data_IF_839105335938
#
_entry.id   IF_839105335938
#
_cell.length_a   1.000
_cell.length_b   1.000
_cell.length_c   1.000
_cell.angle_alpha   90.00
_cell.angle_beta   90.00
_cell.angle_gamma   90.00
#
_symmetry.space_group_name_H-M   'P 1'
#
loop_
_entity.id
_entity.type
_entity.pdbx_description
1 polymer ?
#
# COMPACT_ATOMS: atom_id res chain seq x y z
N UNK A 1 22.62 -14.85 10.76
CA UNK A 1 21.74 -15.99 10.04
C UNK A 1 20.70 -14.99 8.81
N UNK A 2 21.55 -15.18 7.36
CA UNK A 2 20.73 -14.70 6.37
C UNK A 2 19.38 -15.64 6.24
N UNK A 3 18.14 -14.81 5.91
CA UNK A 3 16.77 -15.17 5.26
C UNK A 3 16.98 -14.89 3.83
N UNK A 4 17.84 -15.17 3.00
CA UNK A 4 17.45 -15.10 1.96
C UNK A 4 15.79 -15.01 1.01
N UNK A 5 15.13 -14.45 0.55
CA UNK A 5 13.79 -15.01 0.73
C UNK A 5 14.06 -14.73 -1.16
N UNK A 6 13.74 -16.19 -1.77
CA UNK A 6 14.13 -16.72 -2.92
C UNK A 6 12.38 -16.11 -3.23
N UNK A 7 12.08 -15.36 -4.60
CA UNK A 7 11.40 -15.38 -5.28
C UNK A 7 11.85 -15.73 -6.78
N UNK A 8 10.86 -16.62 -7.24
CA UNK A 8 11.41 -17.27 -8.53
C UNK A 8 11.72 -16.13 -10.01
N UNK A 9 12.93 -16.21 -10.40
CA UNK A 9 13.12 -15.61 -11.93
C UNK A 9 12.22 -15.54 -13.27
N UNK A 10 11.22 -15.61 -13.09
CA UNK A 10 10.08 -15.21 -14.48
C UNK A 10 8.84 -14.44 -13.86
N UNK A 11 9.55 -13.45 -13.63
CA UNK A 11 8.50 -11.58 -13.78
C UNK A 11 9.00 -11.42 -15.52
N UNK A 12 8.24 -11.88 -16.16
CA UNK A 12 7.77 -11.19 -17.90
C UNK A 12 7.32 -9.56 -17.75
N UNK A 13 8.67 -8.80 -18.25
CA UNK A 13 7.59 -7.63 -18.27
C UNK A 13 7.81 -7.31 -19.52
N UNK A 14 6.47 -7.52 -20.05
CA UNK A 14 5.68 -7.49 -21.44
C UNK A 14 4.17 -7.33 -21.54
N UNK A 15 4.22 -5.85 -22.09
CA UNK A 15 2.58 -5.15 -22.03
C UNK A 15 1.56 -5.15 -20.69
N UNK A 16 2.43 -3.49 -20.43
CA UNK A 16 0.95 -2.66 -20.10
C UNK A 16 1.31 -1.54 -20.04
N UNK A 17 1.43 -1.48 -21.35
CA UNK A 17 0.97 0.28 -21.62
C UNK A 17 -0.02 0.65 -21.53
N UNK A 18 -0.38 0.80 -20.19
CA UNK A 18 -1.42 2.16 -20.14
C UNK A 18 -1.53 3.16 -19.83
N UNK A 19 -1.40 4.18 -20.75
CA UNK A 19 -0.90 5.21 -19.79
C UNK A 19 -2.33 5.84 -18.96
N UNK A 20 -1.42 6.18 -18.10
CA UNK A 20 -2.34 7.00 -16.78
C UNK A 20 -1.65 8.15 -16.24
N UNK A 21 -3.02 9.50 -16.68
CA UNK A 21 -2.92 10.48 -16.53
C UNK A 21 -1.88 10.87 -15.53
N UNK A 22 -0.72 11.29 -15.42
CA UNK A 22 -0.08 12.28 -14.60
C UNK A 22 -0.52 12.82 -13.74
N UNK A 23 -1.35 12.29 -12.48
CA UNK A 23 -1.61 12.48 -11.53
C UNK A 23 -0.76 13.41 -10.71
N UNK A 24 -0.35 14.98 -11.09
CA UNK A 24 0.08 15.86 -10.26
C UNK A 24 0.60 15.70 -9.17
N UNK A 25 1.89 14.85 -9.19
CA UNK A 25 2.92 15.15 -7.80
C UNK A 25 3.44 16.18 -7.03
N UNK A 26 2.39 17.29 -7.03
CA UNK A 26 3.03 18.11 -6.61
C UNK A 26 2.39 18.70 -4.88
N UNK A 27 2.17 17.18 -4.31
CA UNK A 27 2.49 17.12 -2.84
C UNK A 27 3.74 17.34 -2.41
N UNK A 28 4.31 18.85 -1.90
CA UNK A 28 5.81 18.66 -1.60
C UNK A 28 5.64 17.92 -0.19
N UNK A 29 6.77 17.01 -0.22
CA UNK A 29 6.94 15.68 0.77
C UNK A 29 7.48 16.23 1.77
N UNK A 30 7.26 17.84 2.50
CA UNK A 30 7.11 18.84 3.93
C UNK A 30 5.60 18.07 4.63
N UNK A 31 4.61 17.68 3.86
CA UNK A 31 3.60 17.78 4.13
C UNK A 31 3.19 16.01 4.79
N UNK A 32 2.80 16.22 5.81
CA UNK A 32 2.39 14.84 6.67
C UNK A 32 1.16 13.96 5.26
N UNK A 33 1.69 12.69 5.48
CA UNK A 33 0.76 12.07 4.60
C UNK A 33 0.04 11.27 5.36
N UNK A 34 -1.51 11.15 5.35
CA UNK A 34 -1.92 10.02 5.79
C UNK A 34 -3.05 9.72 4.94
N UNK A 35 -3.28 8.24 4.99
CA UNK A 35 -4.05 7.83 3.73
C UNK A 35 -4.76 6.54 4.42
N UNK A 36 -5.90 6.14 3.72
CA UNK A 36 -6.57 4.81 4.59
C UNK A 36 -7.04 4.31 3.40
N UNK A 37 -7.30 3.51 3.04
CA UNK A 37 -7.42 2.51 2.14
C UNK A 37 -8.63 1.34 2.70
N UNK A 38 -9.81 1.09 2.58
CA UNK A 38 -10.59 -0.15 2.62
C UNK A 38 -10.88 -1.03 1.32
N UNK A 39 -10.56 -2.06 2.20
CA UNK A 39 -10.58 -3.09 1.01
C UNK A 39 -11.87 -4.24 1.38
N UNK A 40 -12.32 -4.72 0.14
CA UNK A 40 -13.60 -6.14 0.79
C UNK A 40 -13.46 -6.66 -0.38
N UNK A 41 -13.41 -8.28 0.33
CA UNK A 41 -13.65 -9.22 -0.29
C UNK A 41 -14.48 -10.52 0.19
N UNK A 42 -15.53 -10.92 -0.77
CA UNK A 42 -16.61 -11.56 -0.24
C UNK A 42 -17.21 -10.91 1.75
N UNK A 43 -17.09 -11.66 2.33
CA UNK A 43 -17.86 -10.98 3.40
C UNK A 43 -16.63 -10.73 4.48
N UNK A 44 -15.68 -10.47 3.51
CA UNK A 44 -14.58 -10.40 4.51
C UNK A 44 -13.91 -8.69 4.24
N UNK A 45 -13.68 -8.06 5.23
CA UNK A 45 -12.83 -6.47 5.33
C UNK A 45 -11.86 -6.25 5.94
N UNK A 46 -10.71 -5.67 5.25
CA UNK A 46 -9.57 -5.24 5.19
C UNK A 46 -9.21 -3.74 5.13
N UNK A 47 -7.71 -3.54 6.06
CA UNK A 47 -7.49 -2.18 5.84
C UNK A 47 -6.24 -2.03 5.60
N UNK A 48 -5.76 -1.34 5.00
CA UNK A 48 -4.19 -0.30 4.41
C UNK A 48 -4.54 0.95 4.70
N UNK A 49 -3.12 1.74 5.32
CA UNK A 49 -2.83 3.16 5.95
C UNK A 49 -1.87 3.17 5.54
N UNK A 50 -1.40 4.27 5.14
CA UNK A 50 -0.02 4.68 5.19
C UNK A 50 -0.20 5.88 6.25
N UNK A 51 1.21 5.86 6.69
CA UNK A 51 1.55 7.19 7.63
C UNK A 51 2.92 7.57 7.41
N UNK A 52 3.22 8.87 6.66
CA UNK A 52 4.75 9.12 7.03
C UNK A 52 4.35 10.62 6.95
N UNK A 53 5.85 11.27 7.42
CA UNK A 53 6.68 12.51 8.11
C UNK A 53 8.09 12.17 7.28
N UNK A 54 8.32 13.31 7.57
CA UNK A 54 9.65 13.88 6.67
C UNK A 54 11.14 12.63 7.29
N UNK A 55 11.34 12.14 7.94
CA UNK A 55 11.92 11.33 8.50
C UNK A 55 11.62 9.76 8.66
N UNK A 56 10.61 9.41 8.28
CA UNK A 56 9.96 8.43 7.79
C UNK A 56 8.57 8.21 7.65
N UNK A 57 8.22 7.01 7.84
CA UNK A 57 6.68 6.30 7.29
C UNK A 57 6.67 4.80 8.16
N UNK A 58 4.95 5.16 7.87
CA UNK A 58 4.43 3.32 8.34
C UNK A 58 3.32 2.72 8.10
N UNK A 59 2.93 1.48 7.03
CA UNK A 59 2.11 0.98 6.78
C UNK A 59 1.53 0.22 7.49
N UNK A 60 0.65 0.36 7.95
CA UNK A 60 -0.45 -0.52 8.88
C UNK A 60 -1.47 -1.16 8.25
N UNK A 61 -1.73 -2.58 8.20
CA UNK A 61 -2.36 -3.20 7.72
C UNK A 61 -2.92 -4.35 8.84
N UNK A 62 -4.51 -4.28 8.39
CA UNK A 62 -5.21 -4.90 9.15
C UNK A 62 -5.90 -6.00 8.02
N UNK A 63 -5.81 -7.47 8.47
CA UNK A 63 -6.61 -8.43 7.67
C UNK A 63 -6.97 -9.57 8.30
N UNK A 64 -8.31 -10.06 7.98
CA UNK A 64 -8.96 -10.08 9.18
C UNK A 64 -8.62 -12.08 8.71
N UNK A 65 -8.17 -11.97 8.06
CA UNK A 65 -6.86 -14.00 7.87
C UNK A 65 -5.92 -13.83 8.76
N UNK A 66 -5.22 -12.75 9.54
CA UNK A 66 -4.46 -13.01 10.32
C UNK A 66 -4.65 -12.07 11.63
N UNK A 67 -4.51 -13.28 12.68
CA UNK A 67 -4.92 -12.98 14.17
C UNK A 67 -4.59 -11.54 14.40
N UNK A 68 -3.60 -11.21 14.16
CA UNK A 68 -3.18 -9.71 14.67
C UNK A 68 -2.75 -8.18 13.28
N UNK A 69 -3.13 -7.19 13.64
CA UNK A 69 -2.23 -5.99 12.73
C UNK A 69 -0.94 -6.64 12.36
N UNK A 70 -0.41 -5.69 11.39
CA UNK A 70 0.93 -5.83 11.12
C UNK A 70 1.00 -4.39 10.69
N UNK A 71 2.46 -3.77 11.19
CA UNK A 71 2.59 -2.72 11.00
C UNK A 71 4.45 -2.85 10.33
N UNK A 72 4.47 -2.13 9.49
CA UNK A 72 5.86 -1.83 8.66
C UNK A 72 7.01 -0.60 8.96
N UNK A 73 7.87 -0.50 9.80
CA UNK A 73 8.28 0.73 9.51
C UNK A 73 9.30 0.95 8.38
N UNK A 74 9.41 2.27 7.85
CA UNK A 74 10.26 2.68 6.83
C UNK A 74 11.39 4.28 7.10
N UNK A 75 12.69 4.24 6.69
CA UNK A 75 13.13 5.16 7.40
C UNK A 75 13.27 6.03 5.77
N UNK A 76 12.52 5.47 4.87
CA UNK A 76 12.27 6.33 3.66
C UNK A 76 10.64 6.30 2.96
N UNK A 77 10.26 7.63 3.32
CA UNK A 77 8.94 8.22 3.64
C UNK A 77 8.30 7.71 1.59
N UNK A 78 9.44 7.82 0.45
CA UNK A 78 8.99 7.69 -0.51
C UNK A 78 8.95 6.39 -1.11
N UNK A 79 9.81 5.36 -0.60
CA UNK A 79 9.81 3.94 -0.78
C UNK A 79 8.56 3.52 0.25
N UNK A 80 7.99 3.98 1.23
CA UNK A 80 6.99 3.69 2.05
C UNK A 80 5.43 3.85 1.03
N UNK A 81 5.49 4.74 0.23
CA UNK A 81 4.51 5.47 -0.60
C UNK A 81 3.96 4.11 -1.61
N UNK A 82 5.57 3.79 -2.24
CA UNK A 82 5.77 3.28 -3.16
C UNK A 82 5.14 1.86 -2.99
N UNK A 83 5.21 0.85 -1.79
CA UNK A 83 5.15 -0.11 -0.96
C UNK A 83 3.60 0.04 -0.86
N UNK A 84 3.20 1.52 -0.63
CA UNK A 84 1.69 1.29 -0.31
C UNK A 84 0.54 1.13 -1.64
N UNK A 85 1.25 1.71 -1.89
CA UNK A 85 0.37 1.68 -3.78
C UNK A 85 0.84 0.35 -4.57
N UNK A 86 2.26 -0.11 -4.35
CA UNK A 86 2.17 -1.40 -4.66
C UNK A 86 1.34 -2.83 -3.94
N UNK A 87 0.95 -2.82 -2.74
CA UNK A 87 0.20 -3.38 -2.11
C UNK A 87 -1.33 -3.42 -2.41
N UNK A 88 -1.96 -2.12 -2.83
CA UNK A 88 -2.98 -1.87 -3.21
C UNK A 88 -2.86 -2.37 -4.67
N UNK A 89 -2.56 -2.44 -5.32
CA UNK A 89 -2.49 -2.63 -6.71
C UNK A 89 -2.32 -4.64 -6.56
N UNK A 90 -1.37 -4.92 -5.92
CA UNK A 90 -1.61 -6.34 -5.77
C UNK A 90 -2.96 -6.71 -4.91
N UNK A 91 -3.51 -5.82 -3.98
CA UNK A 91 -4.40 -6.63 -3.64
C UNK A 91 -5.96 -6.68 -4.57
N UNK A 92 -6.01 -5.84 -5.53
CA UNK A 92 -6.86 -5.27 -6.71
C UNK A 92 -6.71 -6.80 -7.08
N UNK A 93 -5.65 -6.98 -7.85
CA UNK A 93 -5.23 -8.06 -8.86
C UNK A 93 -5.64 -9.81 -8.25
N UNK A 94 -5.52 -9.41 -6.44
CA UNK A 94 -6.13 -10.66 -5.97
C UNK A 94 -7.49 -10.79 -5.77
N UNK A 95 -8.26 -10.14 -6.24
CA UNK A 95 -9.80 -9.84 -6.22
C UNK A 95 -10.41 -9.19 -4.92
N UNK A 96 -9.23 -7.98 -4.24
CA UNK A 96 -10.00 -7.41 -3.81
C UNK A 96 -10.47 -6.18 -4.15
N UNK A 97 -11.56 -5.81 -3.62
CA UNK A 97 -11.76 -4.68 -4.50
C UNK A 97 -11.88 -3.07 -3.41
N UNK A 98 -11.34 -2.39 -3.88
CA UNK A 98 -11.24 -1.09 -2.31
C UNK A 98 -12.32 -0.18 -2.85
N UNK A 99 -13.19 0.02 -1.94
CA UNK A 99 -14.11 0.60 -1.20
C UNK A 99 -14.14 2.03 -0.98
N UNK A 100 -12.88 2.12 -0.38
CA UNK A 100 -12.20 3.42 -0.05
C UNK A 100 -11.08 3.62 -0.36
N UNK A 101 -10.36 4.99 -0.64
CA UNK A 101 -9.14 5.09 -0.14
C UNK A 101 -8.80 7.15 -0.36
N UNK A 102 -8.87 7.31 0.96
CA UNK A 102 -8.56 8.50 1.31
C UNK A 102 -7.88 8.92 2.49
N UNK A 103 -8.79 10.02 2.99
CA UNK A 103 -7.57 10.60 3.84
C UNK A 103 -8.64 9.15 4.83
N UNK A 104 -8.18 9.88 6.87
CA UNK A 104 -8.40 8.95 7.72
C UNK A 104 -9.80 9.33 8.06
N UNK A 105 -10.30 8.12 8.26
CA UNK A 105 -11.93 7.70 8.64
C UNK A 105 -12.29 8.41 9.85
N UNK A 106 -13.29 9.40 10.09
CA UNK A 106 -13.14 9.57 11.70
C UNK A 106 -14.87 9.69 11.30
N UNK A 107 -14.91 9.32 13.11
CA UNK A 107 -16.66 8.57 13.41
C UNK A 107 -16.52 8.86 14.99
#
# INVERSE_FOLDING_TARGET
MNNEFDFPPDFDFEDTDQEFEDFDDEAGLDELLVRTAVLQKNDMVALLCIKSATEGAAICRVDPRENHPSVQLYDDPDKALEWYTKSLRTSRRNGWNIIYDGLPLQG
#
